data_IF_706942724856
#
_entry.id   IF_706942724856
#
_cell.length_a   1.000
_cell.length_b   1.000
_cell.length_c   1.000
_cell.angle_alpha   90.00
_cell.angle_beta   90.00
_cell.angle_gamma   90.00
#
_symmetry.space_group_name_H-M   'P 1'
#
loop_
_entity.id
_entity.type
_entity.pdbx_description
1 polymer ?
#
# COMPACT_ATOMS: atom_id res chain seq x y z
N UNK A 1 9.36 29.33 19.36
CA UNK A 1 8.15 28.66 19.93
C UNK A 1 7.54 27.33 19.88
N UNK A 2 7.44 26.91 20.94
CA UNK A 2 6.86 25.23 20.21
C UNK A 2 5.19 24.95 20.22
N UNK A 3 4.73 25.93 20.72
CA UNK A 3 3.17 26.39 20.34
C UNK A 3 2.83 26.47 18.62
N UNK A 4 3.76 27.62 18.59
CA UNK A 4 3.51 28.23 16.84
C UNK A 4 4.36 26.53 16.42
N UNK A 5 5.18 26.23 16.24
CA UNK A 5 5.67 24.73 15.49
C UNK A 5 4.72 23.98 15.87
N UNK A 6 4.05 23.42 16.48
CA UNK A 6 3.28 22.46 16.58
C UNK A 6 1.88 23.24 15.87
N UNK A 7 1.48 23.99 15.90
CA UNK A 7 0.19 24.77 14.99
C UNK A 7 0.59 24.44 13.60
N UNK A 8 2.08 24.62 13.52
CA UNK A 8 2.16 24.68 12.10
C UNK A 8 2.01 23.37 11.30
N UNK A 9 2.47 22.29 12.19
CA UNK A 9 2.65 20.63 12.13
C UNK A 9 1.19 19.88 12.07
N UNK A 10 0.01 20.80 13.28
CA UNK A 10 -1.06 20.04 12.80
C UNK A 10 -1.92 20.91 12.05
N UNK A 11 -2.27 20.96 11.10
CA UNK A 11 -3.22 21.90 9.84
C UNK A 11 -4.81 22.11 10.34
N UNK A 12 -5.14 22.93 10.52
CA UNK A 12 -6.32 23.52 10.77
C UNK A 12 -7.36 22.11 10.00
N UNK A 13 -8.29 22.18 10.58
CA UNK A 13 -9.70 21.06 9.90
C UNK A 13 -9.59 21.04 8.53
N UNK A 14 -8.75 19.77 7.96
CA UNK A 14 -8.68 19.20 6.68
C UNK A 14 -9.37 18.26 6.56
N UNK A 15 -9.84 17.19 7.22
CA UNK A 15 -10.51 16.06 7.26
C UNK A 15 -11.73 16.12 6.66
N UNK A 16 -12.00 15.54 5.81
CA UNK A 16 -13.39 15.85 5.15
C UNK A 16 -13.91 14.17 4.64
N UNK A 17 -12.83 13.32 5.35
CA UNK A 17 -13.56 11.83 4.93
C UNK A 17 -13.95 11.06 5.89
N UNK A 18 -15.25 9.76 5.86
CA UNK A 18 -14.73 8.90 6.72
C UNK A 18 -14.56 7.94 5.70
N UNK A 19 -13.56 6.63 6.16
CA UNK A 19 -13.29 5.29 4.75
C UNK A 19 -13.72 4.40 5.70
N UNK A 20 -13.66 3.12 5.14
CA UNK A 20 -13.97 1.84 5.53
C UNK A 20 -13.76 1.22 4.38
N UNK A 21 -12.47 0.93 4.61
CA UNK A 21 -11.19 -0.34 3.30
C UNK A 21 -10.73 -1.70 4.60
N UNK A 22 -11.01 -2.38 3.94
CA UNK A 22 -10.17 -4.15 4.14
C UNK A 22 -9.29 -4.89 3.06
N UNK A 23 -8.06 -4.53 3.38
CA UNK A 23 -7.38 -5.16 2.15
C UNK A 23 -6.54 -6.62 2.55
N UNK A 24 -7.57 -7.64 1.89
CA UNK A 24 -7.03 -9.27 2.70
C UNK A 24 -7.55 -10.24 2.01
N UNK A 25 -8.09 -9.50 0.52
CA UNK A 25 -8.17 -10.61 -0.53
C UNK A 25 -7.82 -10.13 -1.70
N UNK A 26 -7.37 -10.83 -3.07
CA UNK A 26 -7.24 -10.48 -3.77
C UNK A 26 -7.37 -11.72 -5.17
N UNK A 27 -7.96 -11.34 -6.21
CA UNK A 27 -8.84 -12.75 -7.24
C UNK A 27 -7.58 -13.37 -7.61
N UNK A 28 -6.47 -13.14 -7.81
CA UNK A 28 -4.80 -13.82 -8.14
C UNK A 28 -3.67 -13.18 -7.52
N UNK A 29 -2.92 -14.02 -7.65
CA UNK A 29 -1.98 -13.72 -6.93
C UNK A 29 -0.63 -12.47 -7.49
N UNK A 30 -1.35 -11.46 -7.64
CA UNK A 30 -0.35 -10.10 -8.31
C UNK A 30 -1.35 -8.92 -8.14
N UNK A 31 -0.86 -7.74 -8.69
CA UNK A 31 -1.87 -6.30 -8.87
C UNK A 31 -1.81 -5.85 -7.35
N UNK A 32 -1.99 -4.52 -7.35
CA UNK A 32 -2.08 -3.94 -6.39
C UNK A 32 -3.49 -3.49 -5.44
N UNK A 33 -4.78 -4.22 -6.27
CA UNK A 33 -5.81 -4.09 -5.43
C UNK A 33 -6.41 -5.18 -5.17
N UNK A 34 -6.69 -5.15 -4.04
CA UNK A 34 -7.07 -5.79 -2.69
C UNK A 34 -8.26 -5.42 -2.05
N UNK A 35 -8.85 -6.40 -1.91
CA UNK A 35 -10.59 -6.26 -1.55
C UNK A 35 -10.82 -7.03 -0.23
N UNK A 36 -12.23 -6.79 -0.21
CA UNK A 36 -12.32 -7.56 1.50
C UNK A 36 -12.65 -9.29 1.27
N UNK A 37 -12.08 -9.89 2.23
CA UNK A 37 -11.99 -11.28 2.33
C UNK A 37 -13.15 -12.40 2.19
N UNK A 38 -14.33 -11.67 2.72
CA UNK A 38 -16.19 -12.09 2.73
C UNK A 38 -16.68 -11.70 1.50
N UNK A 39 -16.90 -12.17 0.62
CA UNK A 39 -18.07 -11.94 0.00
C UNK A 39 -19.48 -11.81 -0.12
N UNK A 40 -20.32 -11.44 -0.36
CA UNK A 40 -21.72 -11.12 -0.61
C UNK A 40 -22.10 -12.06 -1.75
N UNK A 41 -22.55 -13.23 -1.02
CA UNK A 41 -23.16 -13.90 -2.20
C UNK A 41 -24.77 -13.29 -2.66
N UNK A 42 -25.63 -14.08 -3.69
CA UNK A 42 -26.76 -13.37 -4.02
C UNK A 42 -27.81 -13.50 -2.81
N UNK A 43 -28.13 -12.35 -2.38
CA UNK A 43 -29.46 -11.96 -1.82
C UNK A 43 -28.90 -11.58 -0.34
N UNK A 44 -27.38 -11.68 0.03
CA UNK A 44 -27.25 -11.38 1.10
C UNK A 44 -27.10 -9.89 1.01
N UNK A 45 -27.11 -9.29 2.31
CA UNK A 45 -26.61 -8.16 2.79
C UNK A 45 -25.64 -7.98 3.95
N UNK A 46 -24.98 -6.78 3.81
CA UNK A 46 -23.65 -6.12 4.53
C UNK A 46 -24.28 -4.70 5.38
N UNK A 47 -23.71 -4.70 6.17
CA UNK A 47 -23.99 -3.05 6.76
C UNK A 47 -22.94 -2.64 7.54
N UNK A 48 -22.14 -2.06 6.76
CA UNK A 48 -21.04 -1.01 6.98
C UNK A 48 -21.43 0.63 7.83
N UNK A 49 -20.83 0.89 8.90
CA UNK A 49 -21.05 2.16 9.54
C UNK A 49 -19.28 3.03 9.35
N UNK A 50 -19.86 3.98 9.20
CA UNK A 50 -19.30 5.67 8.20
C UNK A 50 -19.12 6.68 9.88
N UNK A 51 -18.58 7.27 10.21
CA UNK A 51 -18.58 7.93 11.99
C UNK A 51 -18.24 9.04 11.00
N UNK A 52 -19.73 10.22 11.22
CA UNK A 52 -19.06 11.21 10.66
C UNK A 52 -18.77 12.42 11.82
N UNK A 53 -17.17 12.52 11.76
CA UNK A 53 -16.94 13.35 12.46
C UNK A 53 -17.14 15.36 12.26
N UNK A 54 -18.02 15.32 11.03
CA UNK A 54 -17.88 16.43 10.32
C UNK A 54 -18.95 17.37 10.97
N UNK A 55 -20.04 16.33 11.37
CA UNK A 55 -20.97 17.28 11.67
C UNK A 55 -22.11 17.69 10.67
N UNK A 56 -21.68 17.02 9.47
CA UNK A 56 -22.55 17.34 8.21
C UNK A 56 -23.85 16.94 7.98
N UNK A 57 -24.86 17.62 7.17
CA UNK A 57 -26.17 16.72 7.01
C UNK A 57 -26.11 16.22 5.79
N UNK A 58 -24.99 16.73 4.31
CA UNK A 58 -24.41 15.93 3.24
C UNK A 58 -23.54 15.60 2.76
N UNK A 59 -23.29 14.32 2.39
CA UNK A 59 -22.04 14.15 1.89
C UNK A 59 -22.32 13.69 0.23
N UNK A 60 -21.00 13.32 -0.04
CA UNK A 60 -20.91 11.80 -1.05
C UNK A 60 -20.43 10.46 -0.92
N UNK A 61 -21.16 9.44 -0.74
CA UNK A 61 -20.62 8.51 -0.82
C UNK A 61 -20.20 7.84 -1.79
N UNK A 62 -18.93 7.24 -2.25
CA UNK A 62 -17.97 6.71 -2.75
C UNK A 62 -18.50 5.02 -2.50
N UNK A 63 -19.02 4.23 -3.41
CA UNK A 63 -18.52 2.76 -3.13
C UNK A 63 -18.14 2.59 -4.33
N UNK A 64 -16.99 1.44 -3.75
CA UNK A 64 -15.76 0.58 -4.93
C UNK A 64 -16.12 -0.95 -4.56
N UNK A 65 -16.40 -1.81 -5.88
CA UNK A 65 -16.95 -2.96 -5.04
C UNK A 65 -16.63 -3.67 -6.59
N UNK A 66 -16.04 -5.61 -6.07
CA UNK A 66 -15.90 -6.37 -7.80
C UNK A 66 -16.75 -7.15 -7.38
N UNK A 67 -17.08 -8.11 -8.58
CA UNK A 67 -17.46 -9.64 -8.67
C UNK A 67 -16.83 -10.42 -9.45
N UNK A 68 -15.39 -10.44 -9.47
CA UNK A 68 -14.51 -11.11 -10.53
C UNK A 68 -14.69 -11.08 -11.80
N UNK A 69 -15.74 -12.41 -12.43
CA UNK A 69 -15.85 -12.86 -13.55
C UNK A 69 -17.24 -12.36 -13.98
N UNK A 70 -18.00 -12.20 -13.26
CA UNK A 70 -19.47 -12.26 -13.01
C UNK A 70 -19.92 -10.66 -13.14
N UNK A 71 -20.97 -11.03 -14.27
CA UNK A 71 -22.16 -9.94 -13.88
C UNK A 71 -23.24 -9.48 -13.10
N UNK A 72 -23.28 -9.32 -12.41
CA UNK A 72 -23.82 -8.85 -10.78
C UNK A 72 -24.64 -7.13 -10.94
N UNK A 73 -25.43 -7.04 -10.07
CA UNK A 73 -25.68 -5.91 -9.74
C UNK A 73 -26.57 -5.89 -8.23
N UNK A 74 -25.60 -5.18 -7.52
CA UNK A 74 -25.21 -4.70 -6.20
C UNK A 74 -26.43 -3.20 -5.68
N UNK A 75 -27.49 -3.36 -4.90
CA UNK A 75 -28.24 -2.06 -4.49
C UNK A 75 -27.52 -1.54 -3.22
N UNK A 76 -27.47 -0.36 -3.21
CA UNK A 76 -26.61 0.61 -2.39
C UNK A 76 -27.81 1.54 -1.80
N UNK A 77 -27.90 1.32 -0.36
CA UNK A 77 -28.74 2.37 0.64
C UNK A 77 -27.41 2.53 1.73
N UNK A 78 -28.15 3.85 1.93
CA UNK A 78 -27.82 4.75 3.36
C UNK A 78 -28.82 5.52 4.18
N UNK A 79 -28.57 4.74 5.54
CA UNK A 79 -29.24 5.35 6.17
C UNK A 79 -30.96 4.71 6.15
N UNK A 80 -31.11 3.72 5.82
CA UNK A 80 -31.95 2.98 5.06
C UNK A 80 -33.14 3.46 4.11
N UNK A 81 -32.11 4.57 3.37
CA UNK A 81 -32.79 4.75 2.30
C UNK A 81 -32.11 4.29 1.21
N UNK A 82 -32.84 3.88 -0.15
CA UNK A 82 -32.19 3.20 -1.08
C UNK A 82 -31.35 4.35 -2.10
N UNK A 83 -30.17 4.52 -2.34
CA UNK A 83 -29.38 5.20 -3.23
C UNK A 83 -29.39 4.96 -4.48
N UNK A 84 -29.30 3.54 -4.76
CA UNK A 84 -29.25 3.44 -6.42
C UNK A 84 -29.21 1.61 -6.31
N UNK A 85 -28.30 1.37 -7.43
CA UNK A 85 -27.89 0.30 -8.33
C UNK A 85 -26.76 0.24 -8.68
N UNK A 86 -25.43 -0.57 -8.62
CA UNK A 86 -24.48 -0.54 -9.27
C UNK A 86 -25.06 -2.09 -9.93
N UNK A 87 -24.57 -1.67 -11.12
CA UNK A 87 -24.44 -2.81 -12.45
C UNK A 87 -23.17 -3.16 -12.34
N UNK A 88 -22.51 -4.23 -12.68
CA UNK A 88 -21.04 -4.83 -13.10
C UNK A 88 -21.42 -5.79 -14.10
N UNK A 89 -20.62 -5.56 -15.10
CA UNK A 89 -20.65 -5.89 -16.17
C UNK A 89 -19.76 -7.25 -16.17
N UNK A 90 -19.87 -8.65 -16.75
CA UNK A 90 -18.59 -9.48 -16.91
C UNK A 90 -17.31 -9.05 -17.66
N UNK A 91 -16.47 -9.85 -16.94
CA UNK A 91 -15.30 -9.31 -17.11
C UNK A 91 -14.99 -10.40 -18.57
N UNK A 92 -13.98 -10.13 -19.11
CA UNK A 92 -13.28 -11.17 -20.06
C UNK A 92 -12.68 -11.99 -19.34
N UNK A 93 -11.69 -12.89 -20.26
CA UNK A 93 -10.96 -14.56 -19.04
C UNK A 93 -9.77 -13.81 -18.64
N UNK A 94 -9.18 -12.69 -19.16
CA UNK A 94 -8.02 -12.32 -18.95
C UNK A 94 -8.36 -10.86 -17.64
N UNK A 95 -9.23 -10.07 -17.38
CA UNK A 95 -9.52 -9.31 -16.87
C UNK A 95 -10.28 -9.88 -15.40
N UNK A 96 -9.34 -10.57 -14.21
CA UNK A 96 -9.93 -11.08 -12.99
C UNK A 96 -10.26 -9.76 -12.00
N UNK A 97 -11.12 -9.55 -11.55
CA UNK A 97 -11.52 -8.67 -10.48
C UNK A 97 -12.08 -6.82 -10.98
N UNK A 98 -12.70 -6.75 -12.28
CA UNK A 98 -12.63 -6.02 -12.07
C UNK A 98 -13.43 -5.08 -11.22
N UNK A 99 -12.90 -3.56 -10.91
CA UNK A 99 -13.80 -2.83 -9.98
C UNK A 99 -14.65 -1.60 -10.32
N UNK A 100 -15.42 -1.35 -9.80
CA UNK A 100 -16.42 -0.31 -10.55
C UNK A 100 -16.41 0.86 -8.96
N UNK A 101 -16.66 1.45 -9.49
CA UNK A 101 -16.84 2.76 -8.59
C UNK A 101 -17.80 3.71 -8.81
N UNK A 102 -18.66 4.08 -7.87
CA UNK A 102 -20.08 4.50 -8.07
C UNK A 102 -19.94 5.68 -6.88
N UNK A 103 -20.46 6.49 -6.93
CA UNK A 103 -20.61 8.04 -6.28
C UNK A 103 -21.85 8.12 -6.01
N UNK A 104 -23.04 8.99 -4.76
CA UNK A 104 -24.00 8.84 -4.52
C UNK A 104 -24.29 10.24 -3.83
N UNK A 105 -25.07 11.05 -4.11
CA UNK A 105 -25.42 12.29 -3.09
C UNK A 105 -26.03 11.69 -1.79
N UNK A 106 -25.70 11.56 -0.58
CA UNK A 106 -26.45 11.37 0.03
C UNK A 106 -26.60 12.80 1.21
N UNK A 107 -28.12 12.36 1.82
CA UNK A 107 -28.56 13.76 2.86
C UNK A 107 -29.30 13.10 3.97
N UNK A 108 -29.62 13.93 4.94
CA UNK A 108 -29.43 13.34 6.80
C UNK A 108 -28.79 12.62 7.20
N UNK A 109 -27.69 12.86 6.79
CA UNK A 109 -26.15 12.21 7.12
C UNK A 109 -26.38 12.21 8.89
N UNK A 110 -26.22 11.43 9.63
CA UNK A 110 -26.32 10.98 10.94
C UNK A 110 -24.56 10.94 11.90
N UNK A 111 -24.59 11.39 13.15
CA UNK A 111 -23.12 11.09 13.51
C UNK A 111 -22.42 9.54 13.46
N UNK A 112 -23.55 8.73 13.29
CA UNK A 112 -22.70 7.31 12.00
C UNK A 112 -23.82 6.73 11.36
N UNK A 113 -23.51 6.84 10.15
CA UNK A 113 -23.98 6.77 8.89
C UNK A 113 -24.09 5.21 8.58
N UNK A 114 -25.27 4.42 8.32
CA UNK A 114 -25.36 2.73 7.85
C UNK A 114 -25.59 2.48 6.48
N UNK A 115 -24.53 2.23 5.90
CA UNK A 115 -24.46 1.70 4.42
C UNK A 115 -24.81 0.17 4.34
N UNK A 116 -25.90 -0.14 3.51
CA UNK A 116 -26.45 -1.25 3.45
C UNK A 116 -25.74 -1.58 2.08
N UNK A 117 -25.10 -2.86 1.97
CA UNK A 117 -24.82 -2.98 0.60
C UNK A 117 -25.59 -4.49 -0.34
N UNK A 118 -26.75 -4.80 -0.70
CA UNK A 118 -26.74 -6.01 -1.44
C UNK A 118 -26.47 -6.74 -2.57
N UNK A 119 -25.98 -7.78 -2.86
CA UNK A 119 -26.23 -8.11 -4.00
C UNK A 119 -27.22 -8.86 -4.13
N UNK A 120 -28.17 -8.54 -5.54
CA UNK A 120 -29.70 -8.64 -5.80
C UNK A 120 -29.60 -9.42 -7.04
N UNK A 121 -28.46 -9.55 -8.12
CA UNK A 121 -28.15 -10.92 -8.84
C UNK A 121 -26.75 -11.06 -8.96
N UNK A 122 -26.44 -12.10 -9.61
CA UNK A 122 -25.16 -12.46 -10.33
C UNK A 122 -24.30 -13.53 -9.41
N UNK A 123 -22.50 -12.98 -9.54
CA UNK A 123 -22.08 -13.65 -8.30
C UNK A 123 -21.78 -13.27 -7.39
N UNK A 124 -20.86 -13.53 -6.71
CA UNK A 124 -20.70 -12.81 -5.29
C UNK A 124 -19.49 -11.50 -5.32
N UNK A 125 -20.13 -10.64 -4.41
CA UNK A 125 -19.50 -9.14 -4.81
C UNK A 125 -18.61 -8.69 -3.56
N UNK A 126 -17.46 -8.30 -3.76
CA UNK A 126 -16.58 -8.03 -2.94
C UNK A 126 -16.33 -6.27 -2.45
N UNK A 127 -16.58 -5.91 -1.63
CA UNK A 127 -16.18 -4.50 -1.26
C UNK A 127 -14.74 -4.36 -1.35
N UNK A 128 -14.04 -3.54 -2.26
CA UNK A 128 -12.94 -2.83 -1.80
C UNK A 128 -12.64 -1.57 -0.79
N UNK A 129 -13.21 -0.47 -1.12
CA UNK A 129 -13.52 0.64 0.43
C UNK A 129 -15.36 1.23 -0.40
N UNK A 130 -15.39 1.64 1.09
CA UNK A 130 -16.55 2.72 1.07
C UNK A 130 -16.05 4.34 1.88
N UNK A 131 -16.17 4.68 0.90
CA UNK A 131 -15.89 6.79 1.60
C UNK A 131 -16.75 7.47 1.66
N UNK A 132 -17.11 8.47 2.64
CA UNK A 132 -17.95 9.35 2.73
C UNK A 132 -16.85 10.82 2.69
N UNK A 133 -17.84 11.65 1.67
CA UNK A 133 -16.58 12.93 1.93
C UNK A 133 -17.88 14.04 1.91
N UNK A 134 -17.78 14.91 2.55
CA UNK A 134 -17.72 15.95 3.33
C UNK A 134 -17.72 17.23 2.93
N UNK A 135 -18.98 18.03 2.83
CA UNK A 135 -18.82 19.63 2.38
C UNK A 135 -18.06 19.92 3.86
N UNK A 136 -17.88 19.85 4.17
CA UNK A 136 -17.51 20.90 5.56
C UNK A 136 -16.16 20.10 6.53
N UNK A 137 -14.99 20.49 6.75
CA UNK A 137 -13.86 19.63 8.03
C UNK A 137 -14.61 18.70 8.45
N UNK A 138 -14.11 18.35 9.48
CA UNK A 138 -14.29 17.68 10.99
C UNK A 138 -13.30 18.52 11.90
N UNK A 139 -13.61 19.08 12.86
CA UNK A 139 -13.38 19.88 13.86
C UNK A 139 -11.86 19.55 13.88
N UNK A 140 -11.20 20.63 13.90
CA UNK A 140 -9.02 20.34 13.57
C UNK A 140 -9.31 19.56 15.84
N UNK A 141 -8.64 18.27 15.60
CA UNK A 141 -7.98 17.79 16.83
C UNK A 141 -7.77 18.66 18.00
N UNK A 142 -7.88 18.82 19.35
CA UNK A 142 -6.97 19.56 20.38
C UNK A 142 -6.02 18.95 20.37
N UNK A 143 -4.96 20.44 20.30
CA UNK A 143 -3.32 19.99 20.59
C UNK A 143 -3.95 19.13 21.74
N UNK A 144 -3.12 17.63 21.94
CA UNK A 144 -2.66 16.81 22.82
C UNK A 144 -1.02 17.64 23.33
N UNK A 145 -0.98 18.19 24.18
CA UNK A 145 1.04 18.99 24.44
C UNK A 145 1.01 17.76 25.87
N UNK A 146 0.40 16.63 26.07
CA UNK A 146 0.96 15.34 26.71
C UNK A 146 1.63 14.12 25.76
N UNK A 147 2.68 13.78 25.68
CA UNK A 147 4.03 12.84 24.82
C UNK A 147 4.04 11.98 25.83
N UNK A 148 3.31 10.39 25.08
CA UNK A 148 3.85 9.31 25.67
C UNK A 148 5.64 9.30 25.94
N UNK A 149 5.82 9.02 26.98
CA UNK A 149 7.60 8.81 27.51
C UNK A 149 8.19 7.97 26.29
N UNK A 150 9.38 8.60 25.13
CA UNK A 150 9.70 7.29 24.37
C UNK A 150 10.36 5.97 24.89
N UNK A 151 10.27 4.96 24.38
CA UNK A 151 10.82 3.58 24.57
C UNK A 151 11.43 3.39 23.90
N UNK A 152 12.87 3.22 24.52
CA UNK A 152 14.32 2.57 23.69
C UNK A 152 13.99 1.13 23.14
N UNK A 153 14.12 1.05 21.89
CA UNK A 153 13.89 -0.10 21.30
C UNK A 153 15.03 -0.87 20.55
N UNK A 154 16.29 0.42 20.14
CA UNK A 154 17.24 -0.76 19.47
C UNK A 154 17.79 0.43 18.81
N UNK A 155 19.29 0.37 18.54
CA UNK A 155 20.29 1.38 18.36
C UNK A 155 20.00 0.86 16.50
N UNK A 156 19.90 1.89 15.57
CA UNK A 156 20.10 1.80 14.16
C UNK A 156 21.53 1.45 14.38
N UNK A 157 22.19 0.80 12.86
CA UNK A 157 23.34 0.90 12.81
C UNK A 157 23.39 2.18 11.98
N UNK A 158 25.26 2.75 11.95
CA UNK A 158 25.24 3.93 11.06
C UNK A 158 25.90 3.46 9.82
N UNK A 159 25.06 4.37 9.01
CA UNK A 159 24.96 3.77 7.61
C UNK A 159 24.93 4.99 6.83
N UNK A 160 26.06 5.05 5.87
CA UNK A 160 25.52 6.01 4.86
C UNK A 160 25.96 6.12 3.37
N UNK A 161 24.88 5.37 2.75
CA UNK A 161 24.75 5.18 1.41
C UNK A 161 24.64 6.34 0.24
N UNK A 162 24.40 7.38 1.12
CA UNK A 162 24.15 8.98 0.36
C UNK A 162 25.91 8.91 -0.28
N UNK A 163 27.17 8.57 0.61
CA UNK A 163 28.33 8.68 0.55
C UNK A 163 28.87 7.34 -0.32
N UNK A 164 28.16 6.14 -0.63
CA UNK A 164 28.65 5.29 -1.59
C UNK A 164 29.50 5.73 -3.02
N UNK A 165 30.82 5.28 -2.83
CA UNK A 165 31.28 5.26 -4.33
C UNK A 165 30.79 4.75 -5.27
N UNK A 166 30.40 4.85 -6.77
CA UNK A 166 29.88 3.66 -7.88
C UNK A 166 30.72 2.53 -7.78
N UNK A 167 29.88 1.58 -8.21
CA UNK A 167 30.67 0.23 -8.01
C UNK A 167 29.91 -0.57 -9.54
N UNK A 168 30.73 -1.46 -10.01
CA UNK A 168 30.07 -2.21 -11.16
C UNK A 168 29.00 -3.36 -11.63
N UNK A 169 28.62 -3.70 -9.62
CA UNK A 169 27.58 -4.90 -9.37
C UNK A 169 26.87 -4.04 -8.02
N UNK A 170 25.91 -4.28 -7.77
CA UNK A 170 24.87 -4.34 -6.47
C UNK A 170 24.05 -5.51 -6.19
N UNK A 171 24.31 -5.85 -5.16
CA UNK A 171 23.38 -7.26 -4.60
C UNK A 171 23.05 -6.66 -3.96
N UNK A 172 21.08 -6.85 -3.66
CA UNK A 172 20.62 -5.73 -2.51
C UNK A 172 20.01 -7.17 -2.07
N UNK A 173 20.27 -7.54 -0.69
CA UNK A 173 19.66 -8.72 0.13
C UNK A 173 18.19 -8.46 1.13
N UNK A 174 17.67 -9.20 1.60
CA UNK A 174 16.68 -8.96 1.97
C UNK A 174 16.81 -8.54 3.91
N UNK A 175 16.35 -7.80 4.26
CA UNK A 175 16.59 -6.89 5.86
C UNK A 175 17.32 -8.46 6.65
N UNK A 176 16.45 -9.48 6.90
CA UNK A 176 16.85 -10.68 7.63
C UNK A 176 18.19 -10.73 7.75
N UNK A 177 19.17 -10.64 6.90
CA UNK A 177 20.47 -10.87 6.33
C UNK A 177 20.47 -12.10 6.19
N UNK A 178 19.81 -13.35 5.93
CA UNK A 178 20.19 -14.25 6.34
C UNK A 178 20.98 -14.90 5.28
N UNK A 179 20.92 -14.26 3.91
CA UNK A 179 21.89 -14.72 2.67
C UNK A 179 22.84 -14.05 2.98
N UNK A 180 23.56 -13.13 3.59
CA UNK A 180 24.40 -12.22 3.32
C UNK A 180 25.89 -12.80 3.09
N UNK A 181 26.30 -14.31 4.04
CA UNK A 181 27.33 -15.43 3.86
C UNK A 181 27.40 -15.87 2.20
N UNK A 182 26.04 -16.39 1.35
CA UNK A 182 25.95 -16.53 0.26
C UNK A 182 26.22 -15.68 -0.61
N UNK A 183 25.52 -14.04 -0.26
CA UNK A 183 25.54 -12.91 -1.09
C UNK A 183 27.25 -12.70 -1.31
N UNK A 184 28.07 -12.40 0.00
CA UNK A 184 29.53 -12.66 -0.07
C UNK A 184 30.02 -13.52 -1.04
N UNK A 185 29.94 -14.93 -0.56
CA UNK A 185 30.70 -15.71 -1.57
C UNK A 185 30.29 -15.42 -3.07
N UNK A 186 29.43 -15.07 -3.71
CA UNK A 186 29.19 -14.76 -5.17
C UNK A 186 29.56 -13.29 -5.46
N UNK A 187 29.77 -12.66 -4.08
CA UNK A 187 30.42 -11.13 -4.72
C UNK A 187 31.95 -10.89 -4.93
N UNK A 188 32.65 -12.20 -4.14
CA UNK A 188 34.26 -12.71 -3.98
C UNK A 188 34.45 -13.41 -5.29
N UNK A 189 33.70 -13.90 -5.65
CA UNK A 189 33.54 -14.62 -7.04
C UNK A 189 34.05 -13.37 -8.27
N UNK A 190 33.05 -12.95 -8.68
CA UNK A 190 33.12 -11.78 -9.35
C UNK A 190 34.07 -11.30 -9.11
N UNK A 191 34.26 -10.54 -7.97
CA UNK A 191 35.31 -9.60 -7.84
C UNK A 191 37.11 -9.90 -8.33
N UNK A 192 36.87 -11.63 -8.04
CA UNK A 192 38.10 -12.41 -8.23
C UNK A 192 38.63 -13.01 -9.56
N UNK A 193 37.12 -13.52 -10.76
CA UNK A 193 37.20 -14.04 -11.46
C UNK A 193 36.67 -12.82 -12.52
N UNK A 194 35.80 -11.66 -12.34
CA UNK A 194 35.19 -10.67 -13.73
C UNK A 194 36.14 -9.67 -13.40
N UNK A 195 36.83 -9.58 -12.34
CA UNK A 195 37.69 -8.39 -11.92
C UNK A 195 36.93 -7.21 -12.00
N UNK A 196 35.56 -7.21 -11.50
CA UNK A 196 34.73 -6.28 -11.37
C UNK A 196 34.08 -5.69 -9.86
N UNK A 197 33.93 -4.49 -9.39
CA UNK A 197 33.64 -3.83 -8.06
C UNK A 197 32.32 -4.45 -7.80
N UNK A 198 31.81 -5.19 -6.84
CA UNK A 198 30.68 -5.77 -5.95
C UNK A 198 30.27 -5.16 -4.31
N UNK A 199 29.04 -4.28 -4.46
CA UNK A 199 28.65 -4.22 -2.91
C UNK A 199 27.42 -5.06 -2.00
N UNK A 200 27.64 -5.53 -1.32
CA UNK A 200 26.64 -5.82 -0.90
C UNK A 200 25.74 -4.64 -0.09
N UNK A 201 24.22 -4.68 0.03
CA UNK A 201 23.11 -3.77 0.95
C UNK A 201 22.36 -4.71 1.11
N UNK A 202 21.80 -4.42 2.31
CA UNK A 202 20.61 -5.06 2.89
C UNK A 202 19.57 -4.18 2.92
N UNK A 203 18.53 -4.32 2.26
CA UNK A 203 16.92 -4.07 1.73
C UNK A 203 16.89 -2.58 2.73
N UNK A 204 16.69 -3.02 3.94
CA UNK A 204 16.26 -1.85 5.29
C UNK A 204 17.16 -0.47 5.00
N UNK A 205 18.63 -0.49 5.10
CA UNK A 205 19.57 0.18 4.63
C UNK A 205 18.84 1.53 3.66
N UNK A 206 18.60 1.00 2.51
CA UNK A 206 18.29 1.64 1.44
C UNK A 206 16.46 2.30 1.67
N UNK A 207 15.73 1.83 2.68
CA UNK A 207 14.32 2.09 3.06
C UNK A 207 14.45 3.33 3.83
N UNK A 208 15.85 3.21 4.49
CA UNK A 208 16.16 4.49 5.48
C UNK A 208 16.65 5.32 4.71
N UNK A 209 17.63 5.64 3.62
CA UNK A 209 17.71 6.51 3.19
C UNK A 209 17.19 7.31 1.87
N UNK A 210 16.91 6.16 1.25
CA UNK A 210 15.82 6.57 -0.13
C UNK A 210 14.79 6.77 -0.39
N UNK A 211 13.78 6.22 0.99
CA UNK A 211 13.02 5.93 1.45
C UNK A 211 12.00 6.41 2.53
N UNK A 212 12.99 7.17 3.06
CA UNK A 212 12.32 8.05 4.55
C UNK A 212 11.91 6.71 5.95
N UNK A 213 12.77 6.35 5.40
CA UNK A 213 12.20 4.32 6.43
C UNK A 213 10.74 3.89 5.80
N UNK A 214 9.85 4.01 4.88
CA UNK A 214 9.16 3.47 4.23
C UNK A 214 9.40 2.27 3.27
N UNK A 215 9.44 0.69 3.68
CA UNK A 215 9.54 0.09 2.59
C UNK A 215 8.96 0.08 1.19
N UNK A 216 9.78 0.52 0.45
CA UNK A 216 9.44 1.15 -0.89
C UNK A 216 10.38 0.00 -1.94
N UNK A 217 10.22 -0.62 -2.91
CA UNK A 217 10.91 -1.01 -3.93
C UNK A 217 11.43 -0.41 -5.07
N UNK A 218 11.09 1.44 -4.70
CA UNK A 218 11.60 2.36 -5.63
C UNK A 218 12.86 3.09 -4.34
N UNK A 219 13.47 2.42 -3.70
CA UNK A 219 14.19 2.32 -2.95
C UNK A 219 15.37 1.99 -3.91
N UNK A 220 15.44 1.01 -4.26
CA UNK A 220 16.59 0.21 -5.11
C UNK A 220 17.18 0.78 -6.28
N UNK A 221 15.71 1.67 -6.71
CA UNK A 221 15.97 2.86 -8.15
C UNK A 221 16.94 3.57 -8.24
N UNK A 222 16.37 4.70 -6.62
CA UNK A 222 16.56 5.22 -5.96
C UNK A 222 18.36 5.52 -6.20
N UNK A 223 18.93 4.46 -5.43
CA UNK A 223 20.33 4.06 -4.89
C UNK A 223 20.95 3.74 -6.19
N UNK A 224 20.56 2.95 -7.20
CA UNK A 224 21.02 2.86 -8.22
C UNK A 224 21.34 4.02 -9.55
N UNK A 225 20.21 4.73 -9.31
CA UNK A 225 20.32 5.72 -10.27
C UNK A 225 21.35 6.97 -9.57
N UNK A 226 21.23 7.33 -8.15
CA UNK A 226 22.56 7.56 -7.44
C UNK A 226 24.11 7.48 -7.92
N UNK A 227 23.88 6.08 -7.67
CA UNK A 227 25.96 5.53 -8.42
C UNK A 227 25.71 5.85 -9.70
N UNK A 228 24.88 5.87 -10.26
CA UNK A 228 24.96 6.11 -12.12
C UNK A 228 25.20 7.39 -12.15
N UNK A 229 24.40 8.50 -11.59
CA UNK A 229 24.47 10.29 -11.80
C UNK A 229 26.38 10.00 -11.25
N UNK A 230 26.64 9.87 -10.27
CA UNK A 230 27.87 10.19 -9.53
C UNK A 230 29.48 9.49 -10.43
N UNK A 231 28.63 8.33 -11.39
CA UNK A 231 29.79 7.52 -12.49
C UNK A 231 30.38 8.67 -12.87
N UNK A 232 31.76 9.18 -13.29
CA UNK A 232 32.57 9.57 -13.84
C UNK A 232 33.67 8.75 -14.29
N UNK A 233 33.57 7.47 -14.59
CA UNK A 233 34.66 6.84 -15.25
C UNK A 233 33.29 5.61 -15.86
N UNK A 234 33.94 5.13 -17.17
CA UNK A 234 33.22 4.05 -17.36
C UNK A 234 33.67 2.66 -16.82
N UNK A 235 34.38 2.52 -16.30
CA UNK A 235 35.13 1.29 -15.38
C UNK A 235 34.32 1.37 -14.17
N UNK A 236 33.77 1.57 -13.74
CA UNK A 236 33.45 2.00 -12.55
C UNK A 236 31.55 2.09 -12.53
N UNK A 237 31.23 2.68 -13.87
CA UNK A 237 29.60 2.14 -13.91
C UNK A 237 28.96 1.29 -13.92
N UNK A 238 27.90 1.39 -12.69
CA UNK A 238 26.69 0.31 -12.91
C UNK A 238 26.62 -0.10 -13.49
N UNK A 239 26.44 -1.17 -14.01
CA UNK A 239 26.06 -2.52 -15.33
C UNK A 239 25.10 -3.25 -14.54
N UNK A 240 24.93 -4.00 -13.16
CA UNK A 240 24.50 -5.09 -12.90
C UNK A 240 24.05 -4.41 -11.82
N UNK A 241 22.40 -4.65 -11.74
CA UNK A 241 21.73 -5.28 -10.46
C UNK A 241 21.55 -6.81 -9.52
N UNK A 242 21.66 -7.32 -8.84
CA UNK A 242 21.31 -8.50 -8.40
C UNK A 242 20.43 -8.48 -7.28
N UNK A 243 18.94 -8.47 -6.90
CA UNK A 243 18.20 -8.85 -5.88
C UNK A 243 18.32 -10.19 -5.68
N UNK A 244 18.84 -10.14 -4.68
CA UNK A 244 19.41 -11.59 -4.52
C UNK A 244 18.55 -11.99 -3.05
N UNK A 245 16.95 -12.40 -3.34
CA UNK A 245 16.29 -13.04 -2.41
C UNK A 245 14.90 -13.45 -3.43
N UNK A 246 14.03 -14.03 -2.52
CA UNK A 246 12.60 -13.94 -3.52
C UNK A 246 11.64 -12.87 -2.61
N UNK A 247 10.93 -12.46 -3.26
CA UNK A 247 9.70 -11.57 -3.29
C UNK A 247 8.35 -12.08 -2.99
N UNK A 248 7.98 -11.50 -2.57
CA UNK A 248 6.23 -11.67 -2.76
C UNK A 248 5.27 -10.38 -3.37
N UNK A 249 4.50 -11.17 -4.03
CA UNK A 249 3.37 -10.26 -4.74
C UNK A 249 2.68 -8.84 -3.80
N UNK A 250 2.31 -9.23 -2.82
CA UNK A 250 1.67 -8.71 -1.45
C UNK A 250 3.13 -8.15 -0.73
N UNK A 251 3.35 -7.22 -0.86
CA UNK A 251 4.33 -6.44 0.23
C UNK A 251 3.94 -6.00 1.06
N UNK A 252 2.50 -5.76 1.60
CA UNK A 252 1.93 -5.22 2.88
C UNK A 252 1.72 -6.77 3.92
N UNK A 253 1.78 -8.01 2.82
CA UNK A 253 1.53 -9.25 3.98
C UNK A 253 0.28 -9.44 4.09
N UNK A 254 -0.64 -8.60 3.66
CA UNK A 254 -2.23 -8.36 4.37
C UNK A 254 -2.53 -9.94 4.00
N UNK A 255 -2.91 -10.65 2.98
CA UNK A 255 -3.91 -11.74 2.08
C UNK A 255 -3.38 -12.97 2.52
N UNK A 256 -4.37 -13.73 2.86
CA UNK A 256 -3.76 -15.21 3.73
C UNK A 256 -2.46 -15.73 3.51
N UNK A 257 -2.69 -15.96 2.02
CA UNK A 257 -0.82 -16.23 1.39
C UNK A 257 0.26 -15.71 1.95
N UNK A 258 -0.40 -14.79 2.38
CA UNK A 258 0.73 -14.20 3.07
C UNK A 258 1.49 -13.29 4.33
N UNK A 259 0.49 -13.37 4.98
CA UNK A 259 0.30 -12.38 6.30
C UNK A 259 1.08 -13.52 7.20
N UNK A 260 1.30 -14.87 7.13
CA UNK A 260 2.04 -15.37 7.85
C UNK A 260 3.64 -15.14 7.75
N UNK A 261 3.97 -15.10 6.75
CA UNK A 261 5.27 -14.71 6.03
C UNK A 261 5.94 -13.51 6.87
N UNK A 262 7.53 -13.55 7.17
CA UNK A 262 8.29 -12.55 7.84
C UNK A 262 8.71 -12.05 6.59
N UNK A 263 7.95 -10.55 6.75
CA UNK A 263 8.61 -9.26 5.63
C UNK A 263 10.03 -9.52 5.68
N UNK A 264 11.21 -9.27 6.69
CA UNK A 264 12.14 -9.36 6.76
C UNK A 264 12.61 -10.60 5.93
N UNK A 265 12.33 -11.37 5.31
CA UNK A 265 13.30 -12.49 4.85
C UNK A 265 13.19 -11.93 3.24
N UNK A 266 12.09 -11.25 2.79
CA UNK A 266 11.86 -10.94 1.33
C UNK A 266 12.42 -9.36 0.69
N UNK A 267 12.50 -9.70 -0.42
CA UNK A 267 12.67 -8.29 -1.27
C UNK A 267 11.44 -7.75 -1.62
N UNK A 268 11.39 -6.47 -1.75
CA UNK A 268 9.92 -5.79 -2.12
C UNK A 268 9.78 -5.89 -3.85
N UNK A 269 8.91 -6.93 -4.50
CA UNK A 269 8.61 -6.11 -5.63
C UNK A 269 7.44 -4.74 -5.89
N UNK A 270 8.04 -4.48 -7.19
CA UNK A 270 6.77 -3.74 -7.67
C UNK A 270 5.89 -3.94 -8.35
N UNK A 271 4.82 -3.43 -7.88
CA UNK A 271 3.25 -4.38 -8.57
C UNK A 271 2.63 -2.91 -9.76
N UNK A 272 2.39 -2.86 -10.57
CA UNK A 272 1.24 -2.34 -11.10
C UNK A 272 0.26 -2.41 -10.73
N UNK A 273 -0.80 -1.65 -11.69
CA UNK A 273 -2.19 -1.73 -11.01
C UNK A 273 -2.63 -3.33 -12.26
N UNK A 274 -2.13 -3.38 -13.18
CA UNK A 274 -2.21 -4.59 -14.03
C UNK A 274 -0.93 -5.38 -14.09
N UNK A 275 -0.31 -6.08 -13.02
CA UNK A 275 0.76 -6.82 -13.24
C UNK A 275 0.64 -8.14 -14.09
N UNK A 276 -0.18 -8.47 -14.69
CA UNK A 276 -0.56 -9.30 -15.76
C UNK A 276 -0.39 -9.21 -17.18
N UNK A 277 -0.19 -7.81 -17.58
CA UNK A 277 -0.41 -7.35 -18.82
C UNK A 277 0.99 -6.86 -19.18
#
# INVERSE_FOLDING_TARGET
>A
DSTTFLNSFYPSANDYHSLHEIDNFSWFNGGRNLFEETPLKINESKVFTLKNKTKASTGILTVAVTTGDYKSTIKVEANGRELGEIHIAPGDSFDKGYEIIRDYAVSNLQSVDSIRLTTISGGPTRLDYLAMTYPTPAPAPSLNTSFPTPEYVYNITNQDHHADDPVNMVIIIPTSQKLLQQAERLADFHRTHDNITVRIVPADELYNEFSSGTPDAMAYRRYMKMLYDRTTNAQTMPQSLLLFGDCVWDNRMNTNSCRLLNPDDYLLAYESENSFS
#
